data_IF_286990836835
#
_entry.id   IF_286990836835
#
_cell.length_a   1.000
_cell.length_b   1.000
_cell.length_c   1.000
_cell.angle_alpha   90.00
_cell.angle_beta   90.00
_cell.angle_gamma   90.00
#
_symmetry.space_group_name_H-M   'P 1'
#
loop_
_entity.id
_entity.type
_entity.pdbx_description
1 polymer ?
#
# COMPACT_ATOMS: atom_id res chain seq x y z
N UNK A 1 11.83 17.37 19.18
CA UNK A 1 11.70 16.45 17.88
C UNK A 1 11.87 17.17 16.66
N UNK A 2 13.05 16.53 15.95
CA UNK A 2 13.57 17.28 14.74
C UNK A 2 12.22 17.28 13.57
N UNK A 3 11.71 18.14 12.74
CA UNK A 3 11.24 18.12 11.81
C UNK A 3 12.06 18.09 10.47
N UNK A 4 12.13 17.57 9.09
CA UNK A 4 12.82 17.71 7.96
C UNK A 4 12.49 18.57 7.43
N UNK A 5 11.55 19.61 7.23
CA UNK A 5 11.23 20.42 6.73
C UNK A 5 11.27 21.68 7.52
N UNK A 6 12.31 22.99 7.30
CA UNK A 6 11.91 23.71 8.44
C UNK A 6 11.39 25.26 8.05
N UNK A 7 10.96 25.17 6.38
CA UNK A 7 10.62 26.27 5.45
C UNK A 7 9.08 25.56 5.06
N UNK A 8 8.20 25.49 6.23
CA UNK A 8 7.22 24.58 5.82
C UNK A 8 5.73 25.40 5.42
N UNK A 9 4.87 25.48 5.16
CA UNK A 9 3.73 26.35 4.63
C UNK A 9 2.67 25.43 5.65
N UNK A 10 1.38 26.47 6.25
CA UNK A 10 0.86 26.32 7.08
C UNK A 10 -0.38 25.34 6.29
N UNK A 11 -1.09 24.35 6.73
CA UNK A 11 -1.82 23.39 6.51
C UNK A 11 -1.63 22.75 5.08
N UNK A 12 0.15 22.41 4.56
CA UNK A 12 0.01 21.96 3.90
C UNK A 12 0.96 20.81 4.69
N UNK A 13 0.41 19.30 4.04
CA UNK A 13 0.95 18.10 4.45
C UNK A 13 2.05 18.12 3.67
N UNK A 14 3.46 17.74 4.10
CA UNK A 14 4.47 17.13 3.57
C UNK A 14 4.60 15.72 3.51
N UNK A 15 4.45 14.81 2.89
CA UNK A 15 4.68 13.54 2.90
C UNK A 15 5.55 12.96 2.50
N UNK A 16 6.58 12.21 3.15
CA UNK A 16 7.88 11.69 2.96
C UNK A 16 7.07 9.96 2.99
N UNK A 17 7.90 9.83 1.55
CA UNK A 17 7.37 8.26 1.36
C UNK A 17 9.08 7.87 0.10
N UNK A 18 9.10 6.85 0.09
CA UNK A 18 9.88 5.97 -0.80
C UNK A 18 9.88 6.62 -1.97
N UNK A 19 11.06 6.83 -2.91
CA UNK A 19 10.97 6.74 -4.37
C UNK A 19 9.80 6.64 -5.08
N UNK A 20 9.62 6.92 -6.16
CA UNK A 20 8.17 6.81 -7.30
C UNK A 20 9.35 5.26 -7.79
N UNK A 21 8.00 4.62 -8.14
CA UNK A 21 8.14 3.26 -9.32
C UNK A 21 7.65 3.56 -10.56
N UNK A 22 8.25 3.21 -11.77
CA UNK A 22 7.95 3.55 -13.01
C UNK A 22 6.64 2.66 -13.67
N UNK A 23 6.14 2.43 -12.67
CA UNK A 23 4.50 0.96 -13.15
C UNK A 23 3.56 1.35 -12.02
N UNK A 24 3.79 2.50 -11.03
CA UNK A 24 3.00 2.51 -9.35
C UNK A 24 3.05 3.45 -8.90
N UNK A 25 2.41 4.07 -8.17
CA UNK A 25 2.92 5.49 -7.45
C UNK A 25 3.88 5.12 -6.21
N UNK A 26 3.70 3.82 -5.66
CA UNK A 26 5.03 3.52 -4.63
C UNK A 26 4.92 1.63 -4.66
N UNK A 27 6.21 0.99 -4.52
CA UNK A 27 6.11 -0.32 -4.04
C UNK A 27 5.64 -0.53 -2.05
N UNK A 28 5.40 0.41 -2.33
CA UNK A 28 5.04 0.32 -0.26
C UNK A 28 3.61 0.68 -0.40
N UNK A 29 2.76 -0.34 0.19
CA UNK A 29 1.21 -0.51 -0.22
C UNK A 29 0.93 1.04 0.94
N UNK A 30 1.72 1.24 2.11
CA UNK A 30 1.56 1.99 3.05
C UNK A 30 2.03 3.31 2.48
N UNK A 31 2.40 3.81 1.68
CA UNK A 31 2.83 4.97 0.76
C UNK A 31 2.07 5.58 0.18
N UNK A 32 1.20 4.83 -0.51
CA UNK A 32 0.56 4.49 -1.73
C UNK A 32 -1.18 4.51 -0.63
N UNK A 33 -1.25 3.96 0.71
CA UNK A 33 -2.85 4.72 1.19
C UNK A 33 -2.51 6.01 1.59
N UNK A 34 -1.10 6.54 1.88
CA UNK A 34 -1.41 7.67 2.54
C UNK A 34 -1.86 8.83 1.34
N UNK A 35 -1.17 8.51 0.54
CA UNK A 35 -1.10 9.82 -0.43
C UNK A 35 -2.23 9.47 -1.13
N UNK A 36 -3.14 8.03 -1.48
CA UNK A 36 -4.58 8.40 -1.87
C UNK A 36 -5.72 9.11 -1.04
N UNK A 37 -4.66 8.70 0.36
CA UNK A 37 -5.94 9.50 1.71
C UNK A 37 -6.16 10.95 1.38
N UNK A 38 -4.51 11.88 0.87
CA UNK A 38 -4.72 13.02 0.70
C UNK A 38 -5.00 13.41 -0.68
N UNK A 39 -5.32 12.68 -1.56
CA UNK A 39 -6.00 12.92 -2.89
C UNK A 39 -7.41 13.05 -2.80
N UNK A 40 -7.81 11.82 -1.67
CA UNK A 40 -9.36 10.97 -1.91
C UNK A 40 -10.05 12.91 -1.09
N UNK A 41 -9.39 13.64 -0.20
CA UNK A 41 -9.90 14.41 0.51
C UNK A 41 -9.80 15.89 0.00
N UNK A 42 -9.23 16.19 -1.23
CA UNK A 42 -8.22 17.29 -1.61
C UNK A 42 -7.43 17.93 -0.51
N UNK A 43 -6.57 17.05 0.32
CA UNK A 43 -6.27 17.78 1.15
C UNK A 43 -4.52 18.27 0.64
N UNK A 44 -4.14 19.64 0.64
CA UNK A 44 -2.49 20.06 0.15
C UNK A 44 -1.36 19.45 0.56
N UNK A 45 -0.69 18.88 -0.41
CA UNK A 45 0.07 18.12 -0.01
C UNK A 45 1.46 18.35 -1.01
N UNK A 46 2.46 18.01 -0.39
CA UNK A 46 3.97 17.69 -1.21
C UNK A 46 4.28 16.62 -0.80
N UNK A 47 4.70 15.83 -1.89
CA UNK A 47 5.61 14.50 -1.80
C UNK A 47 6.76 14.55 -2.12
N UNK A 48 7.41 14.15 -1.04
CA UNK A 48 8.86 14.21 -0.46
C UNK A 48 9.58 12.94 -0.69
N UNK A 49 10.14 12.16 -1.41
CA UNK A 49 10.77 10.99 -2.06
C UNK A 49 12.33 10.88 -1.59
N UNK A 50 12.16 9.68 -0.70
CA UNK A 50 13.30 9.73 0.25
C UNK A 50 13.25 8.19 1.03
N UNK A 51 14.10 7.54 -0.26
CA UNK A 51 14.78 6.05 0.29
C UNK A 51 15.36 6.05 2.10
N UNK A 52 16.03 7.01 2.49
CA UNK A 52 16.42 6.94 3.80
C UNK A 52 16.20 7.81 4.50
N UNK A 53 15.28 8.91 4.67
CA UNK A 53 14.13 9.44 5.84
C UNK A 53 13.68 8.65 6.40
N UNK A 54 13.52 8.23 7.39
CA UNK A 54 12.83 7.71 9.03
C UNK A 54 11.89 8.66 9.84
N UNK A 55 11.00 8.31 9.78
CA UNK A 55 10.40 8.78 11.02
C UNK A 55 10.91 8.79 12.56
N UNK A 56 10.37 9.36 13.48
CA UNK A 56 10.35 8.83 15.00
C UNK A 56 10.46 7.77 15.18
N UNK A 57 9.51 7.07 14.51
CA UNK A 57 9.34 5.73 14.25
C UNK A 57 10.26 4.19 14.35
N UNK A 58 11.18 5.16 12.88
CA UNK A 58 12.10 4.47 12.28
C UNK A 58 10.95 3.64 10.81
N UNK A 59 9.91 4.62 10.49
CA UNK A 59 9.62 3.74 9.27
C UNK A 59 8.80 5.07 8.35
N UNK A 60 8.85 4.80 7.34
CA UNK A 60 7.98 5.49 6.04
C UNK A 60 6.67 4.93 5.62
N UNK A 61 5.40 5.12 5.44
CA UNK A 61 5.51 6.68 4.82
C UNK A 61 5.74 7.47 6.75
N UNK A 62 6.13 8.72 6.86
CA UNK A 62 5.06 9.67 7.78
C UNK A 62 4.95 11.13 7.02
N UNK A 63 3.94 11.66 7.61
CA UNK A 63 4.24 13.21 7.25
C UNK A 63 4.65 13.93 8.23
N UNK A 64 4.75 15.58 7.90
CA UNK A 64 5.14 17.03 8.34
C UNK A 64 3.81 17.51 8.15
N UNK A 65 3.26 18.38 8.96
CA UNK A 65 2.27 19.58 8.92
C UNK A 65 2.25 19.98 10.09
N UNK A 66 1.82 21.86 9.82
CA UNK A 66 1.97 22.62 11.11
C UNK A 66 3.19 22.83 11.67
N UNK A 67 4.79 21.86 11.12
CA UNK A 67 5.36 22.05 12.58
C UNK A 67 5.83 20.70 13.41
N UNK A 68 4.88 19.57 12.91
CA UNK A 68 4.59 18.26 13.55
C UNK A 68 4.53 17.27 12.91
N UNK A 69 5.53 16.24 13.34
CA UNK A 69 5.64 14.91 12.60
C UNK A 69 4.68 14.19 12.97
N UNK A 70 4.06 13.20 12.10
CA UNK A 70 3.10 12.02 12.37
C UNK A 70 3.63 11.11 11.23
N UNK A 71 3.82 10.30 12.60
CA UNK A 71 4.21 8.12 11.98
C UNK A 71 3.02 7.98 12.30
N UNK A 72 3.63 6.63 11.44
CA UNK A 72 2.53 5.20 11.33
C UNK A 72 1.62 5.78 10.52
N UNK A 73 0.95 4.77 9.25
CA UNK A 73 -0.26 5.38 8.12
C UNK A 73 -1.37 4.93 9.18
N UNK A 74 -1.87 4.60 9.83
CA UNK A 74 -3.06 4.77 11.00
C UNK A 74 -3.34 5.95 11.53
N UNK A 75 -1.90 6.26 12.04
CA UNK A 75 -2.33 7.56 12.86
C UNK A 75 -2.22 8.74 12.35
N UNK A 76 -1.88 8.46 11.16
CA UNK A 76 -1.23 9.92 9.88
C UNK A 76 -2.96 10.55 9.49
N UNK A 77 -3.65 8.84 8.91
CA UNK A 77 -5.00 8.82 8.94
C UNK A 77 -5.95 9.42 9.85
N UNK A 78 -5.92 8.72 11.06
CA UNK A 78 -6.72 9.76 12.20
C UNK A 78 -6.32 11.05 12.26
N UNK A 79 -5.44 11.51 12.30
CA UNK A 79 -4.75 12.95 12.99
C UNK A 79 -5.22 13.78 11.75
N UNK A 80 -4.71 13.43 10.50
CA UNK A 80 -5.24 14.40 9.65
C UNK A 80 -6.92 14.23 9.24
N UNK A 81 -7.76 13.03 9.61
CA UNK A 81 -9.46 13.38 9.60
C UNK A 81 -9.96 14.35 11.06
N UNK A 82 -9.11 14.28 11.98
CA UNK A 82 -9.57 15.32 12.54
C UNK A 82 -9.17 16.72 12.43
N UNK A 83 -7.85 16.50 11.88
CA UNK A 83 -7.65 18.31 11.88
C UNK A 83 -8.10 19.13 10.70
N UNK A 84 -8.18 18.32 9.32
CA UNK A 84 -9.13 18.80 8.27
C UNK A 84 -10.75 18.19 8.53
N UNK A 85 -11.12 17.63 9.42
CA UNK A 85 -12.70 17.33 9.41
C UNK A 85 -13.29 16.39 8.84
N UNK A 86 -13.03 15.43 8.06
CA UNK A 86 -12.87 15.09 7.63
C UNK A 86 -13.74 13.57 8.05
N UNK A 87 -15.51 13.92 7.21
CA UNK A 87 -16.32 13.46 7.58
C UNK A 87 -16.93 12.09 6.96
N UNK A 88 -17.00 10.73 7.85
CA UNK A 88 -17.23 9.17 7.13
C UNK A 88 -18.94 9.48 7.21
N UNK A 89 -19.90 9.62 6.43
CA UNK A 89 -20.88 9.93 6.51
C UNK A 89 -21.75 7.74 5.84
N UNK A 90 -20.87 7.62 7.03
CA UNK A 90 -21.32 5.61 6.39
C UNK A 90 -22.17 5.32 7.75
N UNK A 91 -23.14 3.98 7.89
CA UNK A 91 -23.65 3.83 8.81
C UNK A 91 -22.51 3.28 10.05
N UNK A 92 -22.83 2.93 11.02
CA UNK A 92 -22.26 2.58 12.33
C UNK A 92 -22.12 1.14 12.05
N UNK A 93 -22.78 0.23 11.17
CA UNK A 93 -22.81 -1.55 10.75
C UNK A 93 -21.61 -1.16 9.93
N UNK A 94 -21.80 -0.17 8.59
CA UNK A 94 -20.80 -0.27 7.40
C UNK A 94 -19.69 0.59 8.21
N UNK A 95 -19.20 0.52 8.86
CA UNK A 95 -18.13 1.07 9.75
C UNK A 95 -17.50 0.70 10.31
N UNK A 96 -18.10 -0.04 11.35
CA UNK A 96 -17.31 -1.54 11.75
C UNK A 96 -16.96 -2.32 10.83
N UNK A 97 -17.39 -3.03 10.00
CA UNK A 97 -16.84 -3.74 8.85
C UNK A 97 -16.11 -3.11 8.01
N UNK A 98 -16.03 -2.08 7.56
CA UNK A 98 -14.88 -1.47 7.73
C UNK A 98 -13.40 -1.05 7.66
N UNK A 99 -13.64 -0.90 9.33
CA UNK A 99 -12.32 -0.57 10.30
C UNK A 99 -11.70 -1.96 10.14
N UNK A 100 -12.85 -3.20 10.35
CA UNK A 100 -12.18 -4.65 10.19
C UNK A 100 -11.92 -4.85 9.15
N UNK A 101 -12.13 -4.75 8.00
CA UNK A 101 -11.56 -4.68 6.61
C UNK A 101 -10.09 -4.20 6.75
N UNK A 102 -10.15 -2.61 6.93
CA UNK A 102 -9.20 -2.31 7.21
C UNK A 102 -7.37 -3.04 8.00
N UNK A 103 -7.95 -3.55 8.80
CA UNK A 103 -7.05 -4.35 9.76
C UNK A 103 -6.93 -5.59 9.20
N UNK A 104 -7.64 -6.24 8.05
CA UNK A 104 -7.01 -7.44 7.29
C UNK A 104 -6.03 -7.35 6.44
N UNK A 105 -6.43 -5.83 5.95
CA UNK A 105 -5.78 -5.62 4.68
C UNK A 105 -4.29 -4.85 5.16
N UNK A 106 -4.36 -4.32 6.09
CA UNK A 106 -2.78 -3.67 6.89
C UNK A 106 -2.03 -4.52 7.81
N UNK A 107 -2.75 -5.66 8.17
CA UNK A 107 -1.84 -6.31 9.03
C UNK A 107 -1.67 -7.99 8.02
N UNK A 108 -2.71 -9.08 7.58
CA UNK A 108 -2.68 -10.05 7.20
C UNK A 108 -2.78 -10.24 6.37
N UNK A 109 -3.44 -9.43 4.98
CA UNK A 109 -2.75 -9.11 3.84
C UNK A 109 -1.54 -8.79 3.35
N UNK A 110 -1.06 -7.69 3.73
CA UNK A 110 0.17 -7.18 4.34
C UNK A 110 1.34 -7.94 3.88
N UNK A 111 0.96 -8.89 4.76
CA UNK A 111 2.11 -9.97 5.50
C UNK A 111 1.92 -10.69 4.62
N UNK A 112 0.72 -11.56 3.77
CA UNK A 112 1.25 -12.24 2.63
C UNK A 112 1.46 -11.77 1.63
N UNK A 113 1.18 -10.83 0.66
CA UNK A 113 1.26 -9.93 0.02
C UNK A 113 2.99 -9.84 0.27
N UNK A 114 3.67 -9.77 1.23
CA UNK A 114 4.69 -9.07 1.31
C UNK A 114 5.95 -10.97 1.13
N UNK A 115 5.08 -11.45 2.01
CA UNK A 115 5.60 -13.07 1.38
C UNK A 115 5.78 -13.45 -0.11
N UNK A 116 4.96 -13.56 -0.47
CA UNK A 116 4.16 -13.74 -2.37
C UNK A 116 5.30 -13.03 -2.92
N UNK A 117 5.54 -11.59 -2.43
CA UNK A 117 6.84 -10.57 -3.24
C UNK A 117 8.05 -11.11 -3.40
N UNK A 118 8.46 -11.68 -2.37
CA UNK A 118 9.72 -12.29 -1.83
C UNK A 118 9.92 -13.36 -2.01
N UNK A 119 8.71 -14.36 -2.46
CA UNK A 119 9.18 -15.78 -2.93
C UNK A 119 9.14 -15.66 -4.13
N UNK A 120 8.77 -14.77 -4.85
CA UNK A 120 9.18 -14.34 -6.79
C UNK A 120 10.43 -13.91 -6.91
N UNK A 121 11.36 -14.34 -7.21
CA UNK A 121 12.98 -14.22 -7.37
C UNK A 121 12.96 -13.58 -8.32
N UNK A 122 12.16 -13.10 -9.28
CA UNK A 122 11.86 -12.15 -10.55
C UNK A 122 11.56 -10.67 -9.81
N UNK A 123 10.65 -10.81 -8.88
CA UNK A 123 10.11 -9.81 -8.26
C UNK A 123 11.70 -8.87 -7.49
N UNK A 124 11.98 -9.95 -6.89
CA UNK A 124 13.12 -9.54 -6.02
C UNK A 124 14.16 -8.89 -6.73
N UNK A 125 14.76 -9.73 -7.67
CA UNK A 125 15.55 -9.13 -9.04
C UNK A 125 15.15 -7.55 -9.40
N UNK A 126 13.72 -7.34 -9.54
CA UNK A 126 13.25 -6.84 -10.56
C UNK A 126 13.37 -5.55 -9.23
N UNK A 127 13.17 -5.43 -8.41
CA UNK A 127 12.97 -4.27 -7.59
C UNK A 127 14.33 -4.05 -6.55
N UNK A 128 15.30 -4.53 -6.46
CA UNK A 128 16.65 -4.32 -5.75
C UNK A 128 17.26 -2.78 -6.43
N UNK A 129 17.11 -3.08 -8.09
CA UNK A 129 17.96 -1.92 -8.32
C UNK A 129 16.87 -0.64 -8.18
N UNK A 130 15.94 -0.36 -8.00
CA UNK A 130 14.96 0.85 -7.47
C UNK A 130 15.63 1.45 -5.90
N UNK A 131 16.42 0.21 -5.22
CA UNK A 131 16.62 0.47 -4.04
C UNK A 131 18.15 0.86 -3.33
N UNK A 132 19.14 0.82 -5.04
CA UNK A 132 19.80 1.03 -5.13
C UNK A 132 21.00 0.07 -5.05
N UNK A 133 20.50 -1.53 -5.51
CA UNK A 133 21.65 -2.31 -5.37
C UNK A 133 22.09 -2.19 -6.83
N UNK A 134 23.47 -2.70 -6.49
CA UNK A 134 23.99 -3.10 -8.06
C UNK A 134 23.28 -4.35 -8.71
N UNK A 135 23.30 -4.37 -10.06
CA UNK A 135 23.17 -5.81 -10.98
C UNK A 135 24.22 -6.97 -10.26
N UNK A 136 25.30 -6.38 -10.59
CA UNK A 136 26.38 -7.71 -9.93
C UNK A 136 26.32 -8.47 -9.07
N UNK A 137 25.57 -8.10 -8.19
CA UNK A 137 25.45 -8.47 -6.92
C UNK A 137 24.17 -9.41 -6.68
N UNK A 138 23.14 -9.39 -7.33
CA UNK A 138 21.82 -9.90 -7.59
C UNK A 138 22.09 -11.59 -7.15
N UNK A 139 22.92 -11.86 -7.48
CA UNK A 139 23.01 -13.92 -7.22
C UNK A 139 23.10 -13.60 -5.78
N UNK A 140 23.39 -12.96 -5.08
CA UNK A 140 24.22 -12.64 -3.40
C UNK A 140 22.99 -12.47 -2.74
N UNK A 141 22.53 -11.24 -3.49
CA UNK A 141 21.38 -10.17 -2.82
C UNK A 141 19.82 -10.91 -2.68
N UNK A 142 19.46 -11.19 -3.64
CA UNK A 142 18.22 -12.24 -3.97
C UNK A 142 18.27 -12.97 -3.13
N UNK A 143 18.75 -14.27 -2.46
CA UNK A 143 18.75 -15.22 -1.85
C UNK A 143 18.69 -14.79 -0.36
N UNK A 144 19.67 -13.90 -0.27
CA UNK A 144 19.78 -12.91 1.09
C UNK A 144 18.45 -12.07 1.76
N UNK A 145 17.92 -11.02 0.68
CA UNK A 145 16.99 -10.67 0.89
C UNK A 145 15.55 -11.67 1.39
N UNK A 146 15.52 -12.82 0.36
CA UNK A 146 14.31 -13.84 0.38
C UNK A 146 14.47 -14.28 1.93
N UNK A 147 15.43 -14.91 2.85
CA UNK A 147 15.96 -15.25 3.75
C UNK A 147 15.38 -14.15 4.85
N UNK A 148 16.22 -13.28 4.94
CA UNK A 148 15.97 -11.81 5.92
C UNK A 148 14.12 -11.98 5.82
N UNK A 149 13.37 -11.60 4.63
CA UNK A 149 12.11 -11.54 4.90
C UNK A 149 11.39 -12.92 5.73
N UNK A 150 11.47 -14.28 5.03
CA UNK A 150 10.53 -15.13 5.11
C UNK A 150 10.99 -15.82 6.82
N UNK A 151 12.41 -15.02 7.37
CA UNK A 151 12.98 -15.18 8.83
C UNK A 151 12.09 -14.15 9.76
N UNK A 152 11.81 -12.65 8.75
CA UNK A 152 11.16 -12.36 9.64
C UNK A 152 9.40 -11.90 9.59
N UNK A 153 8.75 -13.07 8.71
CA UNK A 153 7.42 -13.72 9.14
C UNK A 153 7.36 -14.59 9.91
N UNK A 154 8.06 -15.47 9.96
CA UNK A 154 8.18 -16.58 10.46
C UNK A 154 8.61 -16.08 12.41
N UNK A 155 9.35 -15.04 12.56
CA UNK A 155 9.71 -14.52 13.96
C UNK A 155 8.15 -14.01 14.33
N UNK A 156 7.76 -12.96 13.68
CA UNK A 156 6.38 -12.39 13.67
C UNK A 156 5.39 -13.71 14.08
N UNK A 157 5.56 -15.06 14.33
CA UNK A 157 4.75 -15.97 15.19
C UNK A 157 3.98 -16.75 13.55
N UNK A 158 3.88 -15.58 12.60
CA UNK A 158 2.85 -16.39 10.93
C UNK A 158 3.90 -17.77 10.78
N UNK A 159 3.45 -18.69 10.81
CA UNK A 159 4.30 -20.29 10.63
C UNK A 159 3.01 -21.01 10.20
N UNK A 160 2.57 -20.20 9.09
CA UNK A 160 1.65 -21.20 8.08
C UNK A 160 2.22 -21.80 6.51
N UNK A 161 2.38 -22.59 6.53
CA UNK A 161 2.58 -23.62 4.85
C UNK A 161 2.48 -22.44 3.71
N UNK A 162 2.92 -22.81 2.61
CA UNK A 162 2.40 -22.29 1.26
C UNK A 162 1.16 -22.25 0.80
N UNK A 163 0.25 -23.83 1.37
CA UNK A 163 -0.78 -23.60 1.12
C UNK A 163 -1.83 -23.03 1.87
N UNK A 164 -1.30 -23.17 3.50
CA UNK A 164 -2.58 -22.47 3.89
C UNK A 164 -2.18 -20.93 4.15
N UNK A 165 -1.05 -20.68 3.47
CA UNK A 165 -1.17 -19.05 3.32
C UNK A 165 -2.16 -18.19 2.15
N UNK A 166 -1.99 -19.69 1.16
CA UNK A 166 -2.98 -19.45 0.06
C UNK A 166 -4.34 -19.48 0.03
N UNK A 167 -4.73 -20.16 0.88
CA UNK A 167 -6.20 -20.30 1.50
C UNK A 167 -6.90 -18.88 2.30
N UNK A 168 -5.59 -18.59 3.22
CA UNK A 168 -6.10 -17.57 3.80
C UNK A 168 -6.38 -16.18 3.12
N UNK A 169 -5.24 -16.38 2.01
CA UNK A 169 -5.17 -14.79 1.05
C UNK A 169 -6.12 -14.81 0.49
N UNK A 170 -7.16 -16.14 -0.27
CA UNK A 170 -7.75 -16.35 -1.19
C UNK A 170 -9.29 -15.86 -0.33
N UNK A 171 -9.04 -16.64 0.77
CA UNK A 171 -10.31 -16.43 1.89
C UNK A 171 -10.55 -14.75 1.81
N UNK A 172 -9.78 -13.86 2.25
CA UNK A 172 -9.74 -12.44 2.86
C UNK A 172 -9.72 -11.87 1.52
N UNK A 173 -9.40 -12.18 0.54
CA UNK A 173 -9.47 -11.55 -1.09
C UNK A 173 -11.44 -11.53 -1.78
N UNK A 174 -12.03 -12.67 -1.19
CA UNK A 174 -12.98 -13.30 -1.09
C UNK A 174 -14.16 -12.38 -0.67
N UNK A 175 -13.63 -11.89 0.59
CA UNK A 175 -14.40 -11.35 1.75
C UNK A 175 -14.46 -10.16 1.20
N UNK A 176 -13.33 -9.26 0.62
CA UNK A 176 -13.17 -8.27 0.17
C UNK A 176 -13.46 -7.68 -1.06
N UNK A 177 -13.82 -8.51 -2.16
CA UNK A 177 -14.44 -9.12 -3.00
C UNK A 177 -16.21 -8.86 -3.05
N UNK A 178 -16.77 -9.24 -1.50
CA UNK A 178 -18.13 -9.67 -1.10
C UNK A 178 -18.82 -8.65 -0.63
N UNK A 179 -17.95 -7.79 0.02
CA UNK A 179 -18.23 -6.79 0.63
C UNK A 179 -18.22 -5.79 -0.90
N UNK A 180 -16.92 -5.60 -1.57
CA UNK A 180 -17.47 -4.43 -2.76
C UNK A 180 -18.64 -5.30 -3.05
N UNK A 181 -18.85 -6.15 -3.71
CA UNK A 181 -20.13 -6.50 -4.55
C UNK A 181 -19.84 -5.83 -6.05
N UNK A 182 -21.26 -5.20 -6.34
CA UNK A 182 -21.18 -4.06 -7.36
C UNK A 182 -20.69 -2.37 -6.63
N UNK A 183 -20.33 -1.75 -5.84
CA UNK A 183 -20.06 -0.83 -5.17
C UNK A 183 -18.63 -0.35 -6.05
N UNK A 184 -18.91 1.46 -6.22
CA UNK A 184 -17.34 1.77 -7.15
C UNK A 184 -16.80 1.84 -6.05
N UNK A 185 -17.03 2.11 -4.75
CA UNK A 185 -15.87 1.91 -3.61
C UNK A 185 -16.46 0.96 -2.41
N UNK A 186 -15.56 0.72 -1.35
CA UNK A 186 -16.33 -0.10 -0.41
C UNK A 186 -17.06 0.99 0.52
N UNK A 187 -16.95 2.44 0.56
CA UNK A 187 -17.72 3.57 0.86
C UNK A 187 -19.02 3.16 0.15
N UNK A 188 -19.07 3.22 -0.89
CA UNK A 188 -20.71 2.84 -1.90
C UNK A 188 -20.09 4.08 -2.92
N UNK A 189 -20.88 5.19 -3.26
CA UNK A 189 -20.61 6.20 -3.99
C UNK A 189 -19.26 6.69 -4.17
N UNK A 190 -18.66 7.27 -2.76
CA UNK A 190 -17.39 7.88 -2.36
C UNK A 190 -16.30 6.93 -1.47
N UNK A 191 -15.49 7.38 -1.79
CA UNK A 191 -14.47 6.50 -0.64
C UNK A 191 -14.55 7.00 0.73
N UNK A 192 -13.95 5.44 1.18
CA UNK A 192 -13.65 5.43 2.58
C UNK A 192 -12.63 4.98 3.20
N UNK A 193 -11.73 5.27 4.29
CA UNK A 193 -10.72 4.53 4.71
C UNK A 193 -9.86 3.26 4.48
N UNK A 194 -11.18 2.48 4.41
CA UNK A 194 -10.77 1.04 4.03
C UNK A 194 -10.37 1.03 2.30
N UNK A 195 -10.64 1.90 1.64
CA UNK A 195 -10.36 2.08 -0.16
C UNK A 195 -9.08 2.44 0.06
N UNK A 196 -8.54 3.22 0.80
CA UNK A 196 -6.85 3.72 1.18
C UNK A 196 -5.85 2.32 1.32
N UNK A 197 -6.53 1.84 2.30
CA UNK A 197 -5.72 0.32 2.99
C UNK A 197 -5.77 -0.38 1.86
N UNK A 198 -7.30 -1.29 0.97
CA UNK A 198 -7.07 -2.21 0.15
C UNK A 198 -6.22 -1.80 -0.89
N UNK A 199 -6.69 -0.68 -1.61
CA UNK A 199 -5.92 -0.24 -3.16
C UNK A 199 -4.68 -0.14 -3.01
N UNK A 200 -4.27 0.09 -1.71
CA UNK A 200 -2.72 0.03 -1.33
C UNK A 200 -2.17 -1.06 -1.73
N UNK A 201 -2.18 -1.86 -0.68
CA UNK A 201 -2.11 -3.35 -0.27
C UNK A 201 -2.18 -4.09 -1.88
N UNK A 202 -3.60 -4.06 -2.63
CA UNK A 202 -3.69 -4.43 -4.32
C UNK A 202 -2.81 -3.98 -5.31
N UNK A 203 -2.97 -2.82 -5.04
CA UNK A 203 -1.87 -1.90 -6.41
C UNK A 203 -0.66 -1.99 -6.20
N UNK A 204 -0.13 -2.95 -5.02
CA UNK A 204 1.56 -2.88 -4.71
C UNK A 204 1.91 -4.23 -5.63
N UNK A 205 0.44 -4.87 -5.99
CA UNK A 205 1.04 -6.45 -6.36
C UNK A 205 0.66 -6.01 -7.70
N UNK A 206 -0.67 -5.47 -8.53
CA UNK A 206 -1.79 -5.34 -9.12
C UNK A 206 -1.13 -4.96 -10.58
N UNK A 207 0.24 -3.74 -10.22
CA UNK A 207 0.55 -2.86 -11.58
C UNK A 207 2.05 -3.00 -11.90
N UNK A 208 2.74 -3.72 -10.87
CA UNK A 208 3.75 -4.02 -11.27
C UNK A 208 4.34 -4.96 -11.87
N UNK A 209 5.22 -5.14 -13.01
CA UNK A 209 5.81 -6.15 -14.06
C UNK A 209 5.92 -6.99 -13.92
N UNK A 210 6.07 -8.02 -13.02
CA UNK A 210 6.58 -8.99 -12.23
C UNK A 210 5.36 -9.65 -11.39
N UNK A 211 5.30 -11.22 -12.51
CA UNK A 211 4.63 -12.01 -11.85
C UNK A 211 4.86 -12.17 -10.53
N UNK A 212 3.81 -12.79 -9.68
CA UNK A 212 3.94 -13.46 -8.40
C UNK A 212 2.32 -14.21 -7.91
N UNK A 213 2.62 -15.30 -7.61
CA UNK A 213 1.14 -16.04 -6.91
C UNK A 213 -0.18 -15.57 -6.79
N UNK A 214 0.31 -14.55 -6.14
CA UNK A 214 -0.53 -13.02 -5.59
C UNK A 214 -1.24 -12.57 -6.70
N UNK A 215 -0.46 -12.37 -7.22
CA UNK A 215 -0.59 -11.48 -8.98
C UNK A 215 -1.69 -12.68 -9.90
N UNK A 216 -1.42 -13.58 -10.16
CA UNK A 216 -2.27 -14.76 -10.60
C UNK A 216 -3.62 -15.14 -9.91
N UNK A 217 -3.43 -15.18 -8.37
CA UNK A 217 -5.07 -15.40 -7.50
C UNK A 217 -6.18 -14.19 -7.95
N UNK A 218 -5.48 -12.68 -7.97
CA UNK A 218 -6.46 -11.55 -8.05
C UNK A 218 -6.80 -11.83 -9.77
N UNK A 219 -5.96 -12.49 -10.75
CA UNK A 219 -5.97 -12.40 -11.89
C UNK A 219 -7.40 -13.20 -12.17
N UNK A 220 -7.05 -14.64 -11.65
CA UNK A 220 -8.17 -15.45 -12.22
C UNK A 220 -9.90 -15.40 -11.04
N UNK A 221 -9.33 -14.62 -10.13
CA UNK A 221 -10.14 -14.95 -9.29
C UNK A 221 -11.62 -14.05 -8.96
N UNK A 222 -10.31 -12.35 -8.63
CA UNK A 222 -11.31 -11.34 -8.29
C UNK A 222 -11.04 -9.97 -9.52
N UNK A 223 -12.31 -10.06 -10.56
CA UNK A 223 -12.13 -9.18 -11.21
C UNK A 223 -12.87 -7.94 -11.13
N UNK A 224 -13.67 -8.09 -9.77
CA UNK A 224 -14.38 -7.14 -9.52
C UNK A 224 -13.11 -5.94 -8.53
N UNK A 225 -12.36 -6.77 -8.03
CA UNK A 225 -11.24 -6.35 -7.25
C UNK A 225 -10.25 -5.43 -7.92
N UNK A 226 -10.21 -5.94 -9.52
CA UNK A 226 -9.24 -5.42 -10.30
C UNK A 226 -9.72 -4.27 -10.66
N UNK A 227 -11.10 -4.29 -11.44
CA UNK A 227 -11.97 -3.26 -11.70
C UNK A 227 -11.69 -2.17 -10.61
N UNK A 228 -12.41 -2.50 -9.41
CA UNK A 228 -11.80 -1.46 -8.32
C UNK A 228 -10.52 -0.52 -8.57
N UNK A 229 -9.14 -1.95 -7.97
CA UNK A 229 -8.24 -0.76 -8.42
C UNK A 229 -7.87 -0.14 -9.43
N UNK A 230 -8.48 -0.64 -10.78
CA UNK A 230 -7.93 0.24 -12.01
C UNK A 230 -8.98 1.72 -11.58
N UNK A 231 -10.35 1.74 -11.31
CA UNK A 231 -10.79 2.80 -11.47
C UNK A 231 -10.28 3.95 -10.27
N UNK A 232 -9.91 3.30 -9.41
CA UNK A 232 -9.26 3.99 -8.22
C UNK A 232 -7.91 4.89 -8.70
N UNK A 233 -6.79 4.00 -9.50
CA UNK A 233 -5.62 4.86 -10.43
C UNK A 233 -5.95 5.68 -11.51
N UNK A 234 -7.15 5.15 -12.19
CA UNK A 234 -8.08 6.28 -13.18
C UNK A 234 -8.49 7.57 -12.38
N UNK A 235 -9.01 7.47 -11.47
CA UNK A 235 -9.42 8.50 -10.82
C UNK A 235 -8.37 9.70 -10.34
N UNK A 236 -7.88 8.92 -9.05
CA UNK A 236 -6.95 9.61 -8.22
C UNK A 236 -5.45 9.20 -8.57
N UNK A 237 -5.15 8.41 -9.69
CA UNK A 237 -3.29 8.82 -9.99
C UNK A 237 -3.29 8.53 -11.50
N UNK A 238 -4.53 9.45 -11.85
CA UNK A 238 -4.74 9.97 -13.84
C UNK A 238 -2.90 10.37 -13.93
N UNK A 239 -2.14 11.24 -13.00
CA UNK A 239 -1.25 11.84 -13.45
C UNK A 239 0.17 10.74 -13.10
N UNK A 240 -0.58 9.58 -13.04
CA UNK A 240 0.88 8.57 -13.09
C UNK A 240 0.56 7.33 -14.21
N UNK A 241 1.72 6.77 -14.58
CA UNK A 241 2.03 5.42 -15.43
C UNK A 241 1.18 4.12 -14.69
N UNK A 242 0.15 3.83 -14.25
CA UNK A 242 -0.42 2.75 -13.37
C UNK A 242 -0.66 2.00 -14.47
N UNK A 243 0.40 0.56 -14.62
CA UNK A 243 0.09 -0.80 -15.08
C UNK A 243 0.59 -0.06 -16.44
N UNK A 244 0.57 1.06 -17.16
CA UNK A 244 0.51 1.39 -18.45
C UNK A 244 2.28 1.18 -19.42
N UNK A 245 3.26 1.00 -18.35
CA UNK A 245 4.29 0.66 -18.91
C UNK A 245 4.44 -0.80 -18.77
N UNK A 246 3.58 -1.56 -18.37
CA UNK A 246 3.97 -3.45 -18.34
C UNK A 246 3.92 -3.56 -20.54
N UNK A 247 5.01 -4.21 -20.18
CA UNK A 247 4.86 -4.98 -21.39
C UNK A 247 3.48 -5.94 -22.08
N UNK A 248 3.21 -5.57 -22.70
CA UNK A 248 1.89 -6.87 -23.35
C UNK A 248 3.06 -7.89 -23.37
N UNK A 249 1.97 -9.40 -22.69
CA UNK A 249 2.49 -10.59 -22.90
C UNK A 249 3.22 -10.59 -24.49
#
# INVERSE_FOLDING_TARGET
MKILKEDWEKDVVYLYQFKRNPYVPNLSPFCMKIELFLRANNIPHQVIENNKARSTKGLLPFIELNGKQIADSEFIVYELSKIFNIQNNISSEKSGSLRALTRVFDVEVSTLLSYYKVKSAVFVRGSLPGVGIPKFSLPITVPLAQWFVKRGIKKSGYNHSDSEMKEILVRDLKAASDILGLNKFFGGEKMAIADCAVFGQLASVYFIPWETEAHEILRSDFPNLIKYIENIAAIYFSDFPCGQNRKPM
#
